data_IF_904643866844
#
_entry.id   IF_904643866844
#
_cell.length_a   1.000
_cell.length_b   1.000
_cell.length_c   1.000
_cell.angle_alpha   90.00
_cell.angle_beta   90.00
_cell.angle_gamma   90.00
#
_symmetry.space_group_name_H-M   'P 1'
#
loop_
_entity.id
_entity.type
_entity.pdbx_description
1 polymer ?
#
# COMPACT_ATOMS: atom_id res chain seq x y z
N UNK A 1 -13.54 -35.88 15.34
CA UNK A 1 -14.46 -35.49 14.89
C UNK A 1 -13.42 -34.28 13.87
N UNK A 2 -14.20 -34.17 12.36
CA UNK A 2 -13.72 -33.04 12.15
C UNK A 2 -14.88 -31.39 11.75
N UNK A 3 -14.42 -30.63 11.68
CA UNK A 3 -15.63 -29.32 11.87
C UNK A 3 -15.24 -28.65 10.61
N UNK A 4 -16.07 -28.19 9.81
CA UNK A 4 -15.86 -26.93 8.47
C UNK A 4 -15.55 -26.16 8.86
N UNK A 5 -14.84 -25.38 7.94
CA UNK A 5 -13.88 -23.98 8.33
C UNK A 5 -15.05 -23.03 8.43
N UNK A 6 -16.29 -23.17 8.33
CA UNK A 6 -17.70 -22.26 8.22
C UNK A 6 -17.55 -22.58 9.53
N UNK A 7 -18.07 -23.74 10.01
CA UNK A 7 -18.81 -24.44 11.77
C UNK A 7 -17.60 -24.07 12.42
N UNK A 8 -16.61 -23.55 12.19
CA UNK A 8 -15.31 -23.23 13.25
C UNK A 8 -16.08 -21.73 13.27
N UNK A 9 -15.97 -20.84 12.70
CA UNK A 9 -15.98 -19.59 12.54
C UNK A 9 -17.38 -19.52 13.26
N UNK A 10 -18.74 -20.38 12.47
CA UNK A 10 -20.00 -19.38 13.48
C UNK A 10 -20.07 -19.97 15.21
N UNK A 11 -18.91 -21.51 15.41
CA UNK A 11 -18.56 -21.29 16.93
C UNK A 11 -17.80 -20.28 17.59
N UNK A 12 -16.83 -20.00 16.78
CA UNK A 12 -16.24 -18.66 17.30
C UNK A 12 -17.29 -17.51 17.03
N UNK A 13 -17.36 -17.03 16.33
CA UNK A 13 -18.43 -16.07 16.07
C UNK A 13 -17.60 -14.51 16.37
N UNK A 14 -16.11 -14.26 15.95
CA UNK A 14 -15.57 -13.12 16.25
C UNK A 14 -16.03 -11.94 15.08
N UNK A 15 -16.00 -11.19 15.67
CA UNK A 15 -16.68 -9.78 14.74
C UNK A 15 -15.59 -9.52 13.47
N UNK A 16 -16.09 -9.40 12.68
CA UNK A 16 -14.75 -9.13 11.52
C UNK A 16 -14.93 -7.75 10.90
N UNK A 17 -15.85 -6.90 11.39
CA UNK A 17 -16.35 -5.40 11.53
C UNK A 17 -15.79 -4.71 11.32
N UNK A 18 -14.70 -4.80 12.25
CA UNK A 18 -13.39 -3.63 12.51
C UNK A 18 -12.13 -4.04 12.90
N UNK A 19 -11.78 -5.48 12.43
CA UNK A 19 -10.92 -6.29 12.46
C UNK A 19 -9.99 -7.05 11.62
N UNK A 20 -9.14 -7.78 11.26
CA UNK A 20 -8.84 -9.28 10.57
C UNK A 20 -8.58 -10.12 11.08
N UNK A 21 -10.00 -10.71 11.52
CA UNK A 21 -9.33 -12.33 12.43
C UNK A 21 -8.52 -13.22 11.45
N UNK A 22 -7.42 -13.93 12.60
CA UNK A 22 -6.74 -14.78 12.18
C UNK A 22 -6.94 -16.18 12.86
N UNK A 23 -7.35 -16.92 12.31
CA UNK A 23 -7.67 -18.33 12.49
C UNK A 23 -6.86 -19.50 12.23
N UNK A 24 -6.29 -20.15 13.38
CA UNK A 24 -5.45 -21.10 13.47
C UNK A 24 -5.94 -22.48 13.34
N UNK A 25 -6.42 -23.57 12.51
CA UNK A 25 -7.06 -24.65 12.40
C UNK A 25 -6.11 -25.58 11.55
N UNK A 26 -5.55 -26.57 12.01
CA UNK A 26 -5.32 -27.75 11.14
C UNK A 26 -6.08 -28.54 9.95
N UNK A 27 -5.44 -28.48 9.00
CA UNK A 27 -6.28 -28.84 7.71
C UNK A 27 -6.09 -30.62 7.51
N UNK A 28 -7.36 -31.24 7.07
CA UNK A 28 -7.29 -32.69 6.71
C UNK A 28 -6.76 -32.60 5.28
N UNK A 29 -6.55 -31.50 4.65
CA UNK A 29 -5.92 -31.28 3.31
C UNK A 29 -4.39 -30.61 3.81
N UNK A 30 -3.48 -32.04 3.79
CA UNK A 30 -1.80 -31.69 3.66
C UNK A 30 -1.38 -30.68 2.81
N UNK A 31 -1.99 -30.34 1.94
CA UNK A 31 -1.55 -29.08 1.00
C UNK A 31 -1.79 -27.66 1.28
N UNK A 32 -3.11 -27.45 2.11
CA UNK A 32 -3.46 -26.13 2.44
C UNK A 32 -2.91 -25.51 3.50
N UNK A 33 -2.33 -24.59 3.16
CA UNK A 33 -0.85 -23.80 4.39
C UNK A 33 -1.69 -22.52 4.84
N UNK A 34 -2.98 -22.39 4.22
CA UNK A 34 -3.51 -20.81 4.48
C UNK A 34 -4.51 -20.69 3.46
N UNK A 35 -6.20 -20.06 4.19
CA UNK A 35 -6.85 -19.39 3.00
C UNK A 35 -7.34 -17.65 3.15
N UNK A 36 -7.87 -17.55 2.38
CA UNK A 36 -8.22 -15.95 2.63
C UNK A 36 -9.64 -15.77 2.13
N UNK A 37 -10.61 -14.45 2.97
CA UNK A 37 -11.36 -14.25 2.32
C UNK A 37 -11.59 -13.32 1.51
N UNK A 38 -11.62 -12.81 0.77
CA UNK A 38 -11.67 -11.75 -0.24
C UNK A 38 -12.55 -10.71 0.30
N UNK A 39 -11.68 -9.74 -0.28
CA UNK A 39 -12.82 -8.12 0.15
C UNK A 39 -14.45 -8.21 -0.87
N UNK A 40 -14.37 -8.35 -1.53
CA UNK A 40 -15.56 -8.67 -2.61
C UNK A 40 -16.90 -9.65 -2.13
N UNK A 41 -16.17 -10.64 -1.11
CA UNK A 41 -16.84 -11.74 -0.84
C UNK A 41 -17.75 -10.67 0.12
N UNK A 42 -19.03 -11.37 0.66
CA UNK A 42 -20.62 -11.04 1.06
C UNK A 42 -20.02 -11.33 2.40
N UNK A 43 -18.99 -12.53 3.12
CA UNK A 43 -19.08 -12.28 4.28
C UNK A 43 -17.20 -11.52 4.63
N UNK A 44 -17.10 -10.91 3.65
CA UNK A 44 -15.41 -9.76 4.55
C UNK A 44 -15.62 -9.35 5.84
N UNK A 45 -16.71 -8.58 6.25
CA UNK A 45 -16.77 -8.20 7.27
C UNK A 45 -17.92 -8.67 8.33
N UNK A 46 -18.07 -9.86 7.80
CA UNK A 46 -18.94 -10.69 8.65
C UNK A 46 -18.19 -11.71 10.13
N UNK A 47 -18.69 -12.13 10.64
CA UNK A 47 -17.82 -13.89 11.22
C UNK A 47 -16.91 -14.25 10.19
N UNK A 48 -17.81 -14.82 9.45
CA UNK A 48 -17.25 -15.69 8.26
C UNK A 48 -16.22 -15.28 7.25
N UNK A 49 -15.65 -13.78 7.53
CA UNK A 49 -14.54 -13.45 7.65
C UNK A 49 -12.96 -13.63 7.74
N UNK A 50 -12.07 -13.00 7.31
CA UNK A 50 -10.36 -13.32 7.48
C UNK A 50 -9.84 -14.39 7.25
N UNK A 51 -8.70 -14.48 7.99
CA UNK A 51 -8.05 -15.78 7.15
C UNK A 51 -7.87 -17.20 8.04
N UNK A 52 -8.01 -17.87 7.46
CA UNK A 52 -7.12 -19.42 8.39
C UNK A 52 -6.02 -19.55 7.95
N UNK A 53 -5.12 -20.41 8.45
CA UNK A 53 -3.65 -20.79 8.73
C UNK A 53 -3.43 -21.79 9.14
N UNK A 54 -2.77 -22.91 8.48
CA UNK A 54 -2.52 -24.33 8.78
C UNK A 54 -1.13 -24.27 9.76
N UNK A 55 -1.42 -24.36 11.08
CA UNK A 55 -0.53 -24.60 12.03
C UNK A 55 0.57 -25.29 11.72
N UNK A 56 0.40 -26.15 11.12
CA UNK A 56 1.19 -27.39 10.55
C UNK A 56 2.39 -26.91 9.73
N UNK A 57 2.65 -25.46 9.00
CA UNK A 57 2.60 -25.17 7.93
C UNK A 57 3.50 -23.57 8.31
N UNK A 58 2.17 -22.93 9.26
CA UNK A 58 2.73 -21.73 9.10
C UNK A 58 3.21 -21.55 10.69
N UNK A 59 4.44 -20.84 11.05
CA UNK A 59 5.13 -20.69 12.04
C UNK A 59 6.11 -21.48 12.02
N UNK A 60 6.45 -22.92 11.34
CA UNK A 60 7.72 -23.27 11.22
C UNK A 60 8.65 -22.60 10.33
N UNK A 61 10.17 -23.67 10.78
CA UNK A 61 11.18 -22.96 9.68
C UNK A 61 11.08 -22.57 8.49
N UNK A 62 11.05 -21.55 7.86
CA UNK A 62 10.93 -21.29 6.29
C UNK A 62 9.35 -21.13 6.10
N UNK A 63 8.40 -20.91 6.93
CA UNK A 63 6.87 -21.30 6.84
C UNK A 63 6.60 -19.74 7.39
N UNK A 64 6.61 -18.68 7.39
CA UNK A 64 6.48 -17.45 7.78
C UNK A 64 5.34 -16.46 6.92
N UNK A 65 6.37 -16.80 6.02
CA UNK A 65 5.59 -15.74 4.92
C UNK A 65 4.14 -15.98 4.27
N UNK A 66 3.61 -17.07 4.02
CA UNK A 66 1.98 -17.95 4.13
C UNK A 66 1.34 -16.57 4.96
N UNK A 67 1.54 -15.92 6.05
CA UNK A 67 0.44 -15.04 6.41
C UNK A 67 0.42 -13.81 5.90
N UNK A 68 1.79 -13.26 5.50
CA UNK A 68 1.94 -12.16 4.32
C UNK A 68 1.22 -12.27 3.11
N UNK A 69 1.01 -13.48 2.54
CA UNK A 69 0.42 -14.39 1.14
C UNK A 69 -0.80 -14.47 1.55
N UNK A 70 -1.34 -14.43 2.42
CA UNK A 70 -3.01 -14.69 2.89
C UNK A 70 -3.92 -13.18 2.89
N UNK A 71 -2.93 -12.61 3.68
CA UNK A 71 -3.05 -10.75 4.20
C UNK A 71 -3.02 -9.97 2.81
N UNK A 72 -2.30 -10.46 1.91
CA UNK A 72 -2.30 -9.75 0.51
C UNK A 72 -3.65 -10.23 0.02
N UNK A 73 -4.01 -11.73 0.08
CA UNK A 73 -5.67 -12.15 -0.67
C UNK A 73 -6.79 -11.56 0.01
N UNK A 74 -6.75 -10.89 1.58
CA UNK A 74 -7.68 -10.21 2.10
C UNK A 74 -7.95 -9.14 1.35
N UNK A 75 -6.39 -8.10 1.54
CA UNK A 75 -6.79 -7.14 0.50
C UNK A 75 -6.45 -6.85 -0.81
N UNK A 76 -7.25 -8.21 -1.34
CA UNK A 76 -7.59 -8.16 -2.62
C UNK A 76 -6.50 -8.40 -3.95
N UNK A 77 -5.44 -9.00 -3.47
CA UNK A 77 -4.42 -8.94 -4.26
C UNK A 77 -4.47 -11.07 -5.09
N UNK A 78 -4.49 -10.64 -6.22
CA UNK A 78 -4.57 -12.20 -6.98
C UNK A 78 -2.67 -12.99 -6.81
N UNK A 79 -3.00 -14.07 -7.14
CA UNK A 79 -2.01 -14.75 -7.55
C UNK A 79 -1.60 -13.89 -8.18
N UNK A 80 0.15 -14.10 -8.42
CA UNK A 80 0.93 -13.41 -9.36
C UNK A 80 1.10 -14.48 -10.85
N UNK A 81 0.59 -15.64 -10.59
CA UNK A 81 0.03 -16.74 -11.83
C UNK A 81 -1.43 -16.54 -12.23
N UNK A 82 -2.34 -15.72 -11.88
CA UNK A 82 -3.52 -15.41 -12.14
C UNK A 82 -3.71 -15.62 -13.67
N UNK A 83 -2.84 -14.82 -14.64
CA UNK A 83 -3.36 -14.98 -15.84
C UNK A 83 -2.94 -16.08 -16.66
N UNK A 84 -1.93 -17.07 -16.44
CA UNK A 84 -1.56 -18.23 -16.68
C UNK A 84 -2.60 -19.67 -16.38
N UNK A 85 -2.00 -19.69 -15.16
CA UNK A 85 -1.99 -21.16 -14.31
C UNK A 85 -3.43 -21.05 -13.71
N UNK A 86 -4.09 -19.89 -13.71
CA UNK A 86 -5.62 -19.91 -13.32
C UNK A 86 -6.59 -19.80 -14.01
N UNK A 87 -6.38 -19.65 -15.05
CA UNK A 87 -7.40 -19.51 -16.42
C UNK A 87 -7.95 -21.13 -17.02
N UNK A 88 -8.96 -20.45 -17.55
CA UNK A 88 -10.04 -21.84 -17.86
C UNK A 88 -9.04 -22.85 -18.78
N UNK A 89 -9.17 -21.43 -19.70
CA UNK A 89 -8.05 -22.16 -21.13
C UNK A 89 -7.59 -20.86 -22.02
N UNK A 90 -6.80 -21.22 -23.00
CA UNK A 90 -6.01 -20.64 -23.76
C UNK A 90 -6.75 -19.31 -24.31
N UNK A 91 -7.91 -19.52 -24.85
CA UNK A 91 -8.78 -18.60 -25.44
C UNK A 91 -9.70 -17.25 -24.03
N UNK A 92 -9.12 -17.86 -22.72
CA UNK A 92 -9.74 -17.21 -21.88
C UNK A 92 -9.59 -15.86 -21.77
N UNK A 93 -10.50 -14.83 -21.56
CA UNK A 93 -10.34 -13.53 -21.49
C UNK A 93 -9.66 -12.56 -20.63
N UNK A 94 -9.35 -13.76 -19.27
CA UNK A 94 -7.79 -13.24 -18.70
C UNK A 94 -6.72 -14.09 -18.77
N UNK A 95 -6.43 -14.41 -20.06
CA UNK A 95 -5.19 -14.84 -19.84
C UNK A 95 -4.48 -13.64 -20.43
N UNK A 96 -3.41 -13.45 -19.19
CA UNK A 96 -2.59 -12.38 -19.47
C UNK A 96 -1.41 -12.81 -20.43
N UNK A 97 -1.08 -11.76 -21.61
CA UNK A 97 -0.28 -12.40 -22.38
C UNK A 97 1.52 -11.26 -22.43
N UNK A 98 0.99 -10.06 -21.86
CA UNK A 98 1.61 -9.02 -21.06
C UNK A 98 1.01 -8.63 -19.96
N UNK A 99 2.00 -7.88 -18.92
CA UNK A 99 1.76 -7.05 -17.93
C UNK A 99 0.83 -6.15 -17.64
N UNK A 100 -0.03 -6.14 -16.88
CA UNK A 100 -1.35 -5.50 -17.47
C UNK A 100 -2.39 -4.96 -16.09
N UNK A 101 -3.53 -4.04 -16.01
CA UNK A 101 -4.33 -3.50 -14.94
C UNK A 101 -5.38 -3.94 -15.09
N UNK A 102 -5.59 -5.06 -16.24
CA UNK A 102 -6.78 -5.00 -16.82
C UNK A 102 -7.10 -6.97 -17.13
N UNK A 103 -5.94 -7.82 -17.07
CA UNK A 103 -5.84 -9.28 -17.57
C UNK A 103 -4.90 -9.68 -16.35
N UNK A 104 -4.87 -11.22 -16.36
CA UNK A 104 -4.06 -11.80 -14.92
C UNK A 104 -4.14 -11.14 -13.59
N UNK A 105 -3.02 -10.97 -13.04
CA UNK A 105 -3.19 -10.22 -11.85
C UNK A 105 -3.66 -8.95 -11.52
N UNK A 106 -4.01 -8.10 -12.34
CA UNK A 106 -4.17 -6.76 -12.43
C UNK A 106 -3.23 -6.25 -12.01
N UNK A 107 -1.90 -6.19 -11.98
CA UNK A 107 -0.56 -5.79 -11.62
C UNK A 107 0.41 -5.11 -12.68
N UNK A 108 0.08 -3.90 -13.52
CA UNK A 108 0.96 -4.11 -14.61
C UNK A 108 2.41 -3.89 -14.11
N UNK A 109 2.90 -4.19 -12.72
CA UNK A 109 4.65 -4.01 -12.65
C UNK A 109 4.81 -5.65 -12.09
N UNK A 110 3.96 -6.59 -11.94
CA UNK A 110 4.11 -8.14 -12.10
C UNK A 110 4.25 -8.94 -13.55
N UNK A 111 5.11 -9.48 -13.71
CA UNK A 111 5.07 -10.01 -15.26
C UNK A 111 4.67 -11.67 -15.65
N UNK A 112 3.58 -11.35 -16.42
CA UNK A 112 2.72 -12.99 -16.23
C UNK A 112 3.90 -14.28 -16.15
N UNK A 113 3.50 -15.03 -15.69
CA UNK A 113 4.23 -16.20 -15.13
C UNK A 113 3.05 -17.59 -14.75
N UNK A 114 3.55 -18.62 -15.23
CA UNK A 114 2.95 -19.80 -14.76
C UNK A 114 3.16 -19.91 -13.33
N UNK A 115 2.43 -20.54 -12.55
CA UNK A 115 2.47 -21.54 -11.10
C UNK A 115 3.95 -21.89 -10.94
N UNK A 116 4.75 -21.66 -10.65
CA UNK A 116 5.79 -22.06 -9.85
C UNK A 116 6.70 -22.01 -8.50
N UNK A 117 7.27 -22.87 -8.29
CA UNK A 117 7.43 -22.82 -6.34
C UNK A 117 8.95 -22.44 -6.45
N UNK A 118 9.60 -22.36 -7.33
CA UNK A 118 11.42 -22.38 -7.21
C UNK A 118 11.57 -20.66 -7.41
N UNK A 119 12.84 -20.24 -6.49
CA UNK A 119 13.14 -18.71 -7.05
C UNK A 119 14.15 -18.87 -8.04
N UNK A 120 13.65 -18.93 -9.05
CA UNK A 120 13.78 -18.44 -10.38
C UNK A 120 12.88 -18.75 -11.44
N UNK A 121 13.50 -17.64 -12.63
CA UNK A 121 12.69 -17.93 -13.80
C UNK A 121 12.22 -19.64 -14.15
N UNK A 122 10.95 -19.89 -14.25
CA UNK A 122 10.53 -21.32 -15.27
C UNK A 122 10.97 -21.81 -15.77
N UNK A 123 11.14 -22.91 -16.20
CA UNK A 123 12.25 -23.54 -17.50
C UNK A 123 10.77 -23.41 -18.66
N UNK A 124 11.76 -23.85 -20.10
CA UNK A 124 10.42 -23.30 -20.66
C UNK A 124 9.67 -24.96 -20.86
N UNK A 125 8.62 -25.01 -20.75
CA UNK A 125 7.25 -25.79 -20.58
C UNK A 125 6.21 -26.11 -21.17
N UNK A 126 5.65 -27.65 -21.69
CA UNK A 126 4.42 -27.04 -22.99
C UNK A 126 3.24 -26.62 -21.48
N UNK A 127 3.13 -26.45 -20.52
CA UNK A 127 2.05 -26.38 -19.94
C UNK A 127 1.36 -25.01 -19.57
N UNK A 128 1.54 -23.97 -20.66
CA UNK A 128 0.83 -22.71 -20.06
C UNK A 128 0.63 -22.55 -22.17
N UNK A 129 -0.28 -21.95 -21.98
CA UNK A 129 -0.86 -21.01 -23.84
C UNK A 129 0.04 -20.53 -24.11
N UNK A 130 0.49 -21.18 -25.03
CA UNK A 130 1.63 -21.00 -26.18
C UNK A 130 2.75 -21.51 -25.58
N UNK A 131 3.97 -21.93 -25.89
CA UNK A 131 5.11 -21.67 -25.52
C UNK A 131 6.09 -20.60 -25.41
N UNK A 132 5.48 -19.85 -24.03
CA UNK A 132 5.95 -18.75 -24.24
C UNK A 132 7.25 -18.82 -22.87
N UNK A 133 8.97 -18.27 -23.48
CA UNK A 133 9.73 -18.35 -22.63
C UNK A 133 9.71 -17.04 -21.55
N UNK A 134 9.03 -17.34 -20.25
CA UNK A 134 8.67 -16.39 -19.07
C UNK A 134 10.48 -16.07 -18.22
N UNK A 135 10.16 -14.80 -18.12
CA UNK A 135 12.05 -14.18 -17.89
C UNK A 135 11.59 -13.23 -17.03
N UNK A 136 12.35 -12.74 -15.86
CA UNK A 136 12.32 -11.90 -15.14
C UNK A 136 10.86 -11.80 -14.51
N UNK A 137 10.58 -13.41 -14.09
CA UNK A 137 8.99 -13.54 -13.67
C UNK A 137 9.02 -12.83 -11.49
N UNK A 138 7.75 -12.56 -11.40
CA UNK A 138 7.76 -12.04 -9.50
C UNK A 138 7.85 -12.89 -8.95
N UNK A 139 8.64 -14.05 -8.84
CA UNK A 139 8.89 -15.30 -8.66
C UNK A 139 9.34 -14.39 -6.59
N UNK A 140 10.35 -13.52 -6.65
CA UNK A 140 10.52 -13.32 -4.97
C UNK A 140 9.03 -12.65 -4.65
N UNK A 141 7.98 -12.32 -5.35
CA UNK A 141 6.88 -11.38 -4.84
C UNK A 141 5.82 -12.22 -3.90
N UNK A 142 5.45 -11.79 -2.88
CA UNK A 142 5.20 -12.63 -1.48
C UNK A 142 3.23 -12.98 -1.98
N UNK A 143 3.01 -12.86 -3.06
CA UNK A 143 1.68 -13.50 -3.91
C UNK A 143 1.86 -14.67 -5.36
N UNK A 144 3.52 -14.73 -5.04
CA UNK A 144 3.81 -16.34 -5.30
C UNK A 144 3.68 -17.22 -4.51
N UNK A 145 4.37 -18.45 -5.06
CA UNK A 145 3.79 -19.85 -4.01
C UNK A 145 6.07 -20.44 -4.14
N UNK A 146 6.42 -19.33 -4.57
CA UNK A 146 8.28 -19.57 -3.84
C UNK A 146 8.18 -19.57 -2.40
N UNK A 147 9.42 -20.65 -2.01
CA UNK A 147 9.20 -20.63 -0.59
C UNK A 147 9.74 -18.76 0.25
N UNK A 148 9.96 -18.93 1.42
CA UNK A 148 9.97 -18.01 2.30
C UNK A 148 11.35 -17.05 1.94
N UNK A 149 12.38 -17.81 1.53
CA UNK A 149 13.73 -17.57 1.43
C UNK A 149 14.08 -17.06 0.58
N UNK A 150 13.38 -16.94 -0.59
CA UNK A 150 12.69 -16.35 -1.58
C UNK A 150 11.86 -15.39 -1.81
N UNK A 151 10.93 -15.27 -1.10
CA UNK A 151 9.78 -13.87 -1.30
C UNK A 151 10.71 -12.78 -0.58
N UNK A 152 10.37 -11.38 -0.88
CA UNK A 152 10.56 -10.14 -0.16
C UNK A 152 9.53 -9.18 -0.50
N UNK A 153 9.27 -8.95 -1.36
CA UNK A 153 8.00 -7.78 -1.86
C UNK A 153 7.33 -7.71 -2.00
N UNK A 154 6.46 -6.69 -2.11
CA UNK A 154 4.91 -6.27 -2.68
C UNK A 154 5.57 -5.25 -4.18
N UNK A 155 4.69 -5.07 -5.33
CA UNK A 155 5.04 -4.17 -5.77
C UNK A 155 4.32 -2.75 -6.00
N UNK A 156 4.66 -1.69 -6.48
CA UNK A 156 3.15 -0.91 -6.20
C UNK A 156 2.15 -0.69 -6.35
N UNK A 157 1.50 -1.49 -7.57
CA UNK A 157 0.60 -1.75 -7.77
C UNK A 157 -0.57 -2.61 -7.20
N UNK A 158 0.64 -3.68 -6.25
CA UNK A 158 0.07 -4.34 -5.45
C UNK A 158 -0.69 -3.56 -4.31
N UNK A 159 0.66 -2.73 -3.83
CA UNK A 159 -0.09 -1.48 -2.86
C UNK A 159 -0.76 -0.92 -2.83
N UNK A 160 -0.84 -0.39 -3.94
CA UNK A 160 -2.27 0.47 -4.35
C UNK A 160 -3.08 -0.61 -4.67
N UNK A 161 -3.62 -1.61 -4.66
CA UNK A 161 -4.71 -2.40 -4.82
C UNK A 161 -5.59 -2.57 -3.29
N UNK A 162 -3.97 -3.05 -2.47
CA UNK A 162 -4.26 -3.07 -1.26
C UNK A 162 -5.10 -2.06 -0.45
N UNK A 163 -4.32 -0.38 -0.74
CA UNK A 163 -5.30 0.68 -0.31
C UNK A 163 -6.26 0.69 -1.02
N UNK A 164 -6.59 0.52 -2.12
CA UNK A 164 -8.05 0.52 -2.97
C UNK A 164 -9.59 -0.40 -2.16
N UNK A 165 -8.87 -1.27 -1.90
CA UNK A 165 -9.81 -1.99 -1.09
C UNK A 165 -10.05 -1.95 0.76
N UNK A 166 -8.61 -1.43 1.39
CA UNK A 166 -8.81 -0.64 2.65
C UNK A 166 -10.03 0.58 2.48
N UNK A 167 -9.47 1.29 1.42
CA UNK A 167 -10.61 2.58 1.56
C UNK A 167 -12.20 2.44 1.05
N UNK A 168 -12.44 1.54 0.54
CA UNK A 168 -13.41 1.09 -0.47
C UNK A 168 -14.15 0.18 0.72
N UNK A 169 -13.64 -0.90 1.33
CA UNK A 169 -14.09 -2.10 2.34
C UNK A 169 -13.94 -1.99 3.49
N UNK A 170 -13.22 -2.17 3.97
CA UNK A 170 -12.27 -1.99 5.42
C UNK A 170 -12.38 -0.54 5.79
N UNK A 171 -13.10 0.91 5.59
CA UNK A 171 -13.32 1.90 6.01
C UNK A 171 -13.06 1.20 7.64
N UNK A 172 -14.05 0.77 8.26
CA UNK A 172 -14.35 0.88 9.74
C UNK A 172 -13.01 0.59 10.44
N UNK A 173 -11.97 -0.44 9.50
CA UNK A 173 -10.61 -1.21 10.32
C UNK A 173 -9.85 0.16 10.16
N UNK A 174 -9.70 0.91 9.58
CA UNK A 174 -9.22 2.06 9.54
C UNK A 174 -9.33 2.80 11.15
N UNK A 175 -8.19 3.45 12.00
CA UNK A 175 -8.34 4.24 12.76
C UNK A 175 -9.15 5.30 12.74
N UNK A 176 -10.15 6.17 13.04
CA UNK A 176 -11.44 7.11 13.12
C UNK A 176 -10.30 8.27 12.35
N UNK A 177 -10.23 8.40 11.11
CA UNK A 177 -10.12 9.70 10.31
C UNK A 177 -9.88 10.93 10.62
N UNK A 178 -8.87 11.43 11.28
CA UNK A 178 -8.98 12.57 11.62
C UNK A 178 -8.62 13.90 10.78
N UNK A 179 -9.66 14.48 10.32
CA UNK A 179 -9.04 15.27 9.03
C UNK A 179 -8.21 16.17 9.45
N UNK A 180 -6.84 16.37 8.50
CA UNK A 180 -5.88 17.20 8.64
C UNK A 180 -6.12 18.72 9.12
N UNK A 181 -5.62 19.12 10.65
CA UNK A 181 -5.93 20.22 10.65
C UNK A 181 -5.56 20.96 9.04
N UNK A 182 -6.77 22.45 9.00
CA UNK A 182 -6.10 23.17 7.55
C UNK A 182 -4.99 23.94 8.38
N UNK A 183 -4.07 23.90 7.25
CA UNK A 183 -2.73 24.77 7.74
C UNK A 183 -2.94 26.34 7.49
N UNK A 184 -3.01 26.99 8.36
CA UNK A 184 -3.18 28.89 7.83
C UNK A 184 -1.92 28.98 7.63
N UNK A 185 -2.16 29.57 6.05
CA UNK A 185 -0.97 30.28 6.02
C UNK A 185 0.06 30.70 6.81
N UNK A 186 1.40 31.04 6.59
CA UNK A 186 2.55 31.90 7.46
C UNK A 186 2.05 33.09 7.42
N UNK A 187 2.10 34.26 8.01
CA UNK A 187 2.17 35.37 8.60
C UNK A 187 3.08 35.76 8.61
N UNK A 188 3.49 37.14 8.07
CA UNK A 188 4.70 37.80 8.37
C UNK A 188 4.43 38.89 9.56
N UNK A 189 5.21 38.26 10.43
CA UNK A 189 5.01 39.17 11.84
C UNK A 189 5.90 40.57 11.88
N UNK A 190 7.27 39.94 10.99
CA UNK A 190 8.21 40.90 11.07
C UNK A 190 9.06 41.10 9.56
N UNK A 191 9.25 42.41 9.30
CA UNK A 191 10.61 42.38 8.19
C UNK A 191 11.43 43.65 8.56
N UNK A 192 12.49 43.16 8.18
CA UNK A 192 14.60 44.09 8.55
C UNK A 192 14.55 43.91 6.90
N UNK A 193 15.85 44.55 6.94
CA UNK A 193 16.59 44.64 5.38
C UNK A 193 16.88 43.22 4.91
N UNK A 194 17.33 42.52 5.42
CA UNK A 194 17.60 41.14 5.57
C UNK A 194 17.37 40.02 5.81
N UNK A 195 15.90 40.39 6.58
CA UNK A 195 15.38 39.18 7.42
C UNK A 195 13.95 38.94 7.16
N UNK A 196 12.85 38.27 7.11
CA UNK A 196 11.80 38.34 7.53
C UNK A 196 11.29 37.22 8.16
N UNK A 197 10.50 37.66 8.91
CA UNK A 197 9.93 36.57 10.36
C UNK A 197 8.41 35.82 9.76
N UNK A 198 8.43 35.10 9.31
CA UNK A 198 7.25 34.41 9.76
C UNK A 198 6.95 33.72 10.85
N UNK A 199 5.80 33.83 10.69
CA UNK A 199 4.96 33.14 11.96
C UNK A 199 3.61 32.04 11.32
N UNK A 200 3.92 30.71 12.17
CA UNK A 200 2.53 29.77 11.54
C UNK A 200 1.49 29.80 12.71
N UNK A 201 0.87 30.11 12.97
CA UNK A 201 -0.39 30.10 13.54
C UNK A 201 -1.16 28.65 13.79
N UNK A 202 -1.00 28.32 15.34
CA UNK A 202 -1.81 26.51 15.13
C UNK A 202 -3.04 26.65 14.96
N UNK A 203 -2.97 25.48 13.87
CA UNK A 203 -4.57 25.17 13.33
C UNK A 203 -5.61 25.67 14.27
N UNK A 204 -6.72 26.21 13.01
CA UNK A 204 -8.03 26.90 13.99
C UNK A 204 -8.75 25.02 14.85
N UNK A 205 -8.23 23.85 14.37
CA UNK A 205 -8.88 22.79 15.62
C UNK A 205 -7.74 22.69 16.52
N UNK A 206 -6.87 23.28 17.03
CA UNK A 206 -5.99 22.80 18.14
C UNK A 206 -5.65 22.01 18.77
N UNK A 207 -5.16 20.68 17.49
CA UNK A 207 -4.65 19.81 17.68
C UNK A 207 -3.10 19.60 16.77
N UNK A 208 -2.17 19.53 17.32
CA UNK A 208 -0.65 18.89 16.91
C UNK A 208 -0.84 17.87 16.58
N UNK A 209 -0.45 17.24 15.65
CA UNK A 209 0.38 15.95 15.30
C UNK A 209 1.51 16.13 16.23
N UNK A 210 1.46 14.59 16.49
CA UNK A 210 2.63 13.89 17.49
C UNK A 210 4.01 14.04 16.55
N UNK A 211 5.28 14.43 17.09
CA UNK A 211 6.69 14.78 16.32
C UNK A 211 6.79 13.52 16.14
N UNK A 212 6.42 12.96 14.52
CA UNK A 212 7.50 12.01 13.77
C UNK A 212 9.19 12.30 14.26
N UNK A 213 10.07 11.26 14.42
CA UNK A 213 11.40 11.23 14.80
C UNK A 213 12.39 11.17 13.64
N UNK A 214 12.71 12.59 13.15
CA UNK A 214 13.39 12.62 11.93
C UNK A 214 12.94 13.67 10.91
N UNK A 215 11.69 14.00 11.50
CA UNK A 215 11.01 15.15 10.69
C UNK A 215 11.93 16.81 10.96
N UNK A 216 12.00 17.46 10.41
CA UNK A 216 12.40 19.08 10.39
C UNK A 216 12.18 19.74 11.63
N UNK A 217 10.75 19.22 12.00
CA UNK A 217 10.67 20.01 13.42
C UNK A 217 12.21 19.75 14.50
N UNK A 218 12.87 18.26 14.17
CA UNK A 218 14.18 18.08 14.97
C UNK A 218 15.27 19.42 14.46
N UNK A 219 15.05 20.33 14.12
CA UNK A 219 15.87 21.42 13.34
C UNK A 219 15.21 23.00 14.30
N UNK A 220 14.34 22.83 14.85
CA UNK A 220 13.75 23.79 15.49
C UNK A 220 14.50 23.93 16.98
N UNK A 221 15.33 25.64 17.17
CA UNK A 221 15.33 25.73 18.84
C UNK A 221 14.45 25.43 19.23
N UNK A 222 15.12 25.46 20.95
CA UNK A 222 14.37 25.47 22.29
C UNK A 222 13.55 26.42 22.14
N UNK A 223 13.08 27.54 21.51
CA UNK A 223 11.95 28.47 21.50
C UNK A 223 10.86 28.00 20.22
N UNK A 224 11.23 26.90 19.54
CA UNK A 224 10.19 26.49 18.39
C UNK A 224 10.25 27.01 17.28
N UNK A 225 11.63 28.08 17.15
CA UNK A 225 11.96 28.61 16.23
C UNK A 225 12.86 27.69 14.84
N UNK A 226 12.52 27.69 13.90
CA UNK A 226 13.19 27.20 12.71
C UNK A 226 13.83 28.06 11.95
N UNK A 227 15.42 27.99 11.98
CA UNK A 227 16.15 29.24 11.63
C UNK A 227 16.88 28.66 10.06
N UNK A 228 16.62 28.95 9.05
CA UNK A 228 17.03 29.03 7.93
C UNK A 228 17.40 30.23 6.90
N UNK A 229 19.14 29.80 6.33
CA UNK A 229 19.40 30.92 5.45
C UNK A 229 18.90 30.78 4.06
N UNK A 230 18.79 31.49 3.65
CA UNK A 230 18.53 30.64 1.77
C UNK A 230 19.47 31.86 0.92
N UNK A 231 20.16 31.12 0.11
CA UNK A 231 20.98 31.87 -0.32
C UNK A 231 20.69 32.07 -1.94
N UNK A 232 19.96 31.40 -2.70
CA UNK A 232 19.44 31.40 -3.97
C UNK A 232 18.07 31.37 -3.87
N UNK A 233 17.15 32.31 -5.40
CA UNK A 233 15.65 32.35 -5.56
C UNK A 233 14.96 32.48 -6.90
N UNK A 234 14.96 31.65 -7.53
CA UNK A 234 14.64 32.36 -8.95
C UNK A 234 12.87 31.49 -9.45
N UNK A 235 12.01 32.49 -10.14
CA UNK A 235 10.69 32.18 -10.74
C UNK A 235 10.84 31.59 -12.04
N UNK A 236 10.34 30.12 -12.57
CA UNK A 236 10.62 30.18 -13.92
C UNK A 236 9.02 31.14 -14.53
N UNK A 237 8.36 32.25 -14.08
CA UNK A 237 7.75 32.54 -14.42
C UNK A 237 7.66 34.46 -14.85
N UNK A 238 7.82 35.30 -15.86
CA UNK A 238 8.04 36.56 -15.62
C UNK A 238 7.30 37.13 -14.91
N UNK A 239 7.44 38.31 -13.78
CA UNK A 239 6.15 39.35 -13.15
C UNK A 239 4.84 39.84 -14.13
N UNK A 240 3.81 39.68 -13.96
CA UNK A 240 2.39 40.05 -14.51
C UNK A 240 2.15 41.23 -13.31
N UNK A 241 1.92 41.99 -13.89
CA UNK A 241 0.85 43.00 -13.28
C UNK A 241 -0.56 42.98 -12.95
N UNK A 242 -0.60 42.29 -13.69
CA UNK A 242 -2.45 41.61 -14.05
C UNK A 242 -3.07 40.64 -13.78
N UNK A 243 -3.06 40.31 -12.46
CA UNK A 243 -4.44 39.51 -12.27
C UNK A 243 -4.04 38.22 -11.46
N UNK A 244 -4.84 37.80 -10.27
CA UNK A 244 -4.91 36.54 -10.03
C UNK A 244 -3.59 35.64 -10.14
N UNK A 245 -3.15 35.39 -8.42
CA UNK A 245 -2.02 34.46 -8.09
C UNK A 245 -2.76 33.17 -8.97
N UNK A 246 -1.60 32.21 -8.95
CA UNK A 246 -1.95 30.76 -8.70
C UNK A 246 -1.05 30.19 -7.79
N UNK A 247 -1.42 30.27 -6.70
CA UNK A 247 -0.98 29.33 -5.47
C UNK A 247 -0.80 28.08 -6.11
N UNK A 248 -0.18 27.38 -7.01
CA UNK A 248 -0.65 25.93 -7.25
C UNK A 248 0.33 25.56 -8.28
N UNK A 249 1.65 25.78 -7.58
CA UNK A 249 2.20 25.20 -7.89
C UNK A 249 3.46 25.18 -6.54
N UNK A 250 2.73 24.50 -5.36
CA UNK A 250 3.56 24.21 -4.61
C UNK A 250 2.90 22.60 -4.15
N UNK A 251 2.45 21.97 -5.06
CA UNK A 251 2.67 20.53 -5.05
C UNK A 251 3.46 19.98 -4.59
N UNK A 252 3.68 19.65 -3.23
CA UNK A 252 4.47 19.14 -2.39
C UNK A 252 3.60 18.16 -1.44
N UNK A 253 4.00 16.81 -0.67
CA UNK A 253 3.29 16.19 -0.36
C UNK A 253 3.40 16.99 1.79
N UNK A 254 2.51 16.77 2.19
CA UNK A 254 2.02 17.69 3.25
C UNK A 254 2.99 17.66 4.44
N UNK A 255 4.19 17.50 4.20
CA UNK A 255 5.18 18.29 5.53
C UNK A 255 6.43 19.30 4.49
N UNK A 256 6.54 19.58 2.95
CA UNK A 256 7.39 20.35 2.86
C UNK A 256 6.62 21.54 2.10
N UNK A 257 6.73 22.34 3.20
CA UNK A 257 6.22 24.16 2.72
C UNK A 257 7.89 24.62 2.56
N UNK A 258 7.98 25.16 0.77
CA UNK A 258 8.43 25.89 0.25
C UNK A 258 8.28 27.31 0.05
N UNK A 259 10.04 27.91 0.51
CA UNK A 259 9.74 29.78 0.85
C UNK A 259 9.29 30.43 -0.48
N UNK A 260 8.54 31.43 0.27
CA UNK A 260 7.79 32.66 -0.97
C UNK A 260 8.52 33.84 -0.21
N UNK A 261 9.67 34.59 -1.08
CA UNK A 261 9.95 35.70 -1.27
C UNK A 261 9.64 36.63 -2.62
N UNK A 262 9.52 37.72 -2.24
CA UNK A 262 9.12 38.99 -3.05
C UNK A 262 10.23 39.60 -3.15
N UNK A 263 11.18 40.23 -4.14
CA UNK A 263 12.00 41.45 -3.74
C UNK A 263 12.17 42.50 -4.79
N UNK A 264 11.42 43.73 -4.21
CA UNK A 264 11.29 44.60 -4.90
C UNK A 264 12.61 45.62 -4.61
N UNK A 265 13.63 45.61 -5.58
CA UNK A 265 14.69 46.77 -5.18
C UNK A 265 14.85 47.24 -6.86
N UNK A 266 14.52 48.65 -7.10
CA UNK A 266 15.29 49.49 -8.14
C UNK A 266 16.36 48.86 -9.29
#
# INVERSE_FOLDING_TARGET
>A
AYLDVKELKEILNLDGSTHLNVFFANSSDEDLAGVATWPWDKEALTHLGGIVLNPSFYGTFGHTHTMIHEIGHSLGLYHVFRGISEIESCNDACLETEPSLETGDLCEDTNPTPKYKHCRDPEPGNDTCERRHFTHTPYNNYMSYADDDCTDSFTPNQVARMHCYLDLIYQTWQPASKPPPVPMAPQVVGQEHDAITLEWFPPISGHFYNREVGSVCDKCTEGRVLLQYASNSSSPRPCAPSGHWSPREAEGKTALFWVINYNTSD
#
